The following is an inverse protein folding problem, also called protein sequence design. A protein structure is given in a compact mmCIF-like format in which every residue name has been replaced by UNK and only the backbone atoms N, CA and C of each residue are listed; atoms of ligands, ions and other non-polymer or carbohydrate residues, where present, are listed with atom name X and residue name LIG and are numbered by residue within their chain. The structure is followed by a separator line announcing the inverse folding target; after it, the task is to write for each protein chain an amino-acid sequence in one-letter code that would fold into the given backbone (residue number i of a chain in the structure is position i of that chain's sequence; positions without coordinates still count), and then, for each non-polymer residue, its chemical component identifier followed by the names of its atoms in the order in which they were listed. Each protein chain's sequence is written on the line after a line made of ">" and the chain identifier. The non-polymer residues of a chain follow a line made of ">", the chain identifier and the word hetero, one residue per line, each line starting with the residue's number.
data_IF_177970312966
#
_entry.id   IF_177970312966
#
_cell.length_a   1.000
_cell.length_b   1.000
_cell.length_c   1.000
_cell.angle_alpha   90.00
_cell.angle_beta   90.00
_cell.angle_gamma   90.00
#
_symmetry.space_group_name_H-M   'P 1'
#
loop_
_entity.id
_entity.type
_entity.pdbx_description
1 polymer ?
#
# COMPACT_ATOMS: atom_id res chain seq x y z
N UNK A 1 -29.58 -9.68 29.88
CA UNK A 1 -28.73 -8.40 29.77
C UNK A 1 -27.69 -8.58 28.48
N UNK A 2 -27.62 -8.22 27.53
CA UNK A 2 -26.47 -7.94 26.74
C UNK A 2 -25.54 -6.93 26.38
N UNK A 3 -24.18 -6.92 25.69
CA UNK A 3 -24.15 -5.54 25.19
C UNK A 3 -23.91 -5.35 23.48
N UNK A 4 -24.32 -4.02 23.30
CA UNK A 4 -23.98 -3.69 22.13
C UNK A 4 -22.56 -3.98 21.51
N UNK A 5 -22.33 -4.71 20.42
CA UNK A 5 -21.22 -4.77 19.72
C UNK A 5 -20.86 -3.90 18.43
N UNK A 6 -22.06 -3.81 17.94
CA UNK A 6 -21.92 -3.07 16.43
C UNK A 6 -23.36 -2.59 16.40
N UNK A 7 -23.70 -1.77 15.07
CA UNK A 7 -24.49 -1.15 14.98
C UNK A 7 -24.78 -0.74 13.42
N UNK A 8 -25.83 -1.73 12.74
CA UNK A 8 -25.57 -1.71 11.13
C UNK A 8 -26.85 -0.64 10.81
N UNK A 9 -27.32 -0.50 9.56
CA UNK A 9 -28.42 0.22 9.32
C UNK A 9 -29.50 -0.17 9.52
N UNK A 10 -30.28 -1.28 9.77
CA UNK A 10 -30.89 -1.86 9.88
C UNK A 10 -30.86 -2.61 11.40
N UNK A 11 -29.86 -2.89 11.76
CA UNK A 11 -29.85 -4.10 13.11
C UNK A 11 -28.76 -3.84 14.28
N UNK A 12 -29.27 -3.51 15.52
CA UNK A 12 -28.01 -3.94 16.84
C UNK A 12 -27.51 -5.08 16.60
N UNK A 13 -26.06 -5.51 16.88
CA UNK A 13 -25.28 -6.32 17.22
C UNK A 13 -25.46 -6.83 18.51
N UNK A 14 -25.83 -7.61 18.99
CA UNK A 14 -25.61 -7.57 20.76
C UNK A 14 -25.31 -8.70 21.14
N UNK A 15 -23.92 -8.89 22.11
CA UNK A 15 -23.45 -10.11 22.48
C UNK A 15 -24.29 -10.27 24.02
N UNK A 16 -24.89 -11.39 24.03
CA UNK A 16 -25.31 -11.53 25.82
C UNK A 16 -24.46 -12.72 25.85
N UNK A 17 -24.36 -12.80 27.53
CA UNK A 17 -23.83 -13.55 28.11
C UNK A 17 -24.20 -15.30 28.24
N UNK A 18 -25.40 -15.69 27.76
CA UNK A 18 -26.09 -17.03 27.78
C UNK A 18 -26.26 -17.86 26.47
N UNK A 19 -25.94 -16.62 25.40
CA UNK A 19 -26.40 -16.64 24.42
C UNK A 19 -25.56 -16.45 23.26
N UNK A 20 -24.70 -15.62 23.60
CA UNK A 20 -23.57 -15.36 22.67
C UNK A 20 -23.84 -14.13 21.73
N UNK A 21 -23.47 -13.97 20.22
CA UNK A 21 -24.00 -12.99 19.53
C UNK A 21 -25.32 -13.20 18.90
N UNK A 22 -26.21 -12.14 18.93
CA UNK A 22 -27.56 -11.93 18.44
C UNK A 22 -27.59 -10.57 17.71
N UNK A 23 -28.52 -10.47 16.81
CA UNK A 23 -29.33 -9.47 15.90
C UNK A 23 -30.29 -9.27 16.45
N UNK A 24 -30.60 -7.56 16.80
CA UNK A 24 -31.99 -7.11 16.92
C UNK A 24 -32.04 -5.75 16.14
N UNK A 25 -33.18 -6.05 15.57
CA UNK A 25 -34.01 -4.41 15.01
C UNK A 25 -33.52 -3.41 15.99
N UNK A 26 -33.19 -2.39 15.02
CA UNK A 26 -33.53 -1.00 15.40
C UNK A 26 -34.60 -1.08 16.29
N UNK A 27 -36.00 -1.40 15.89
CA UNK A 27 -37.32 -0.51 16.36
C UNK A 27 -37.54 -1.39 17.16
N UNK A 28 -36.61 -2.60 18.29
CA UNK A 28 -36.99 -3.52 19.34
C UNK A 28 -37.00 -2.00 20.68
N UNK A 29 -37.77 -2.37 21.16
CA UNK A 29 -37.63 -2.28 22.55
C UNK A 29 -36.89 -2.23 23.85
N UNK A 30 -35.97 -1.36 24.11
CA UNK A 30 -35.01 -2.32 25.04
C UNK A 30 -34.64 -1.57 26.30
N UNK A 31 -34.24 -0.91 26.98
CA UNK A 31 -33.75 -0.20 28.25
C UNK A 31 -32.61 0.21 28.23
N UNK A 32 -31.60 0.68 27.99
CA UNK A 32 -30.27 1.14 28.04
C UNK A 32 -29.95 1.18 29.42
N UNK A 33 -29.40 0.22 30.10
CA UNK A 33 -29.22 0.38 31.46
C UNK A 33 -27.16 0.98 32.09
N UNK A 34 -26.84 1.28 30.88
CA UNK A 34 -25.52 1.89 31.14
C UNK A 34 -25.05 2.28 29.36
N UNK A 35 -24.94 3.36 29.08
CA UNK A 35 -24.10 3.92 28.22
C UNK A 35 -22.42 4.04 28.09
N UNK A 36 -21.77 3.51 27.14
CA UNK A 36 -20.51 3.80 27.14
C UNK A 36 -20.14 4.68 26.61
N UNK A 37 -19.78 5.50 27.61
CA UNK A 37 -18.91 6.78 27.05
C UNK A 37 -17.82 6.27 26.30
N UNK A 38 -17.75 6.56 24.62
CA UNK A 38 -16.71 6.20 24.17
C UNK A 38 -15.99 7.44 24.29
N UNK A 39 -14.70 7.25 24.67
CA UNK A 39 -13.42 7.86 25.11
C UNK A 39 -13.28 8.86 23.42
N UNK A 40 -12.88 9.79 22.97
CA UNK A 40 -12.43 10.26 21.77
C UNK A 40 -11.16 9.47 21.44
N UNK A 41 -9.96 8.98 21.93
CA UNK A 41 -8.87 8.19 22.02
C UNK A 41 -9.47 6.54 21.51
N UNK A 42 -10.77 6.09 21.74
CA UNK A 42 -10.95 4.83 21.31
C UNK A 42 -10.36 4.24 19.64
N UNK A 43 -9.40 3.77 19.56
CA UNK A 43 -9.17 3.17 18.41
C UNK A 43 -10.32 2.13 18.06
N UNK A 44 -11.14 2.65 16.86
CA UNK A 44 -11.78 1.90 15.90
C UNK A 44 -11.12 0.76 15.55
N UNK A 45 -12.19 -0.39 15.40
CA UNK A 45 -11.72 -1.23 14.99
C UNK A 45 -11.14 -1.43 13.11
N UNK A 46 -12.14 -0.67 12.40
CA UNK A 46 -11.55 -0.14 11.21
C UNK A 46 -10.25 0.31 11.24
N UNK A 47 -9.60 1.13 12.11
CA UNK A 47 -8.57 1.45 12.32
C UNK A 47 -7.21 1.09 12.43
N UNK A 48 -7.49 -0.32 13.23
CA UNK A 48 -7.05 -1.38 13.76
C UNK A 48 -6.47 -2.29 12.82
N UNK A 49 -7.88 -2.74 11.55
CA UNK A 49 -7.46 -3.07 10.56
C UNK A 49 -6.89 -3.01 9.40
N UNK A 50 -7.06 -1.37 9.40
CA UNK A 50 -6.66 -0.50 8.05
C UNK A 50 -4.82 -0.67 8.66
N UNK A 51 -4.33 -0.22 9.97
CA UNK A 51 -3.04 -0.44 10.50
C UNK A 51 -2.56 -1.21 10.36
N UNK A 52 -3.22 -2.85 10.60
CA UNK A 52 -2.69 -4.30 10.36
C UNK A 52 -2.18 -4.58 9.00
N UNK A 53 -3.11 -3.98 7.97
CA UNK A 53 -3.36 -4.04 6.15
C UNK A 53 -2.15 -3.09 6.21
N UNK A 54 -1.49 -2.05 6.92
CA UNK A 54 -0.30 -1.57 6.43
C UNK A 54 0.89 -1.82 7.07
N UNK A 55 0.71 -2.85 8.16
CA UNK A 55 1.88 -3.60 8.74
C UNK A 55 2.24 -4.48 8.37
N UNK A 56 0.94 -5.53 7.52
CA UNK A 56 1.13 -6.93 7.01
C UNK A 56 2.17 -6.37 5.48
N UNK A 57 1.34 -5.30 5.03
CA UNK A 57 1.84 -4.95 3.43
C UNK A 57 3.79 -4.14 3.97
N UNK A 58 3.91 -3.70 4.66
CA UNK A 58 5.00 -3.12 4.85
C UNK A 58 5.98 -4.54 5.11
N UNK A 59 5.81 -5.65 6.03
CA UNK A 59 6.15 -6.36 6.53
C UNK A 59 6.06 -7.88 6.18
N UNK A 60 5.30 -7.81 5.47
CA UNK A 60 5.17 -9.01 4.53
C UNK A 60 5.78 -8.91 2.85
N UNK A 61 6.36 -9.89 2.07
CA UNK A 61 6.87 -9.61 0.77
C UNK A 61 6.00 -9.89 0.09
N UNK A 62 4.42 -9.38 0.31
CA UNK A 62 3.28 -9.76 -0.35
C UNK A 62 3.37 -8.14 -0.72
N UNK A 63 4.04 -8.00 -1.99
CA UNK A 63 3.99 -6.66 -2.77
C UNK A 63 2.83 -6.13 -3.11
N UNK A 64 2.12 -4.87 -2.64
CA UNK A 64 1.16 -4.59 -3.25
C UNK A 64 1.01 -4.68 -5.05
N UNK A 65 0.35 -5.27 -5.65
CA UNK A 65 0.08 -5.63 -7.10
C UNK A 65 0.60 -4.31 -7.74
N UNK A 66 1.47 -3.88 -7.91
CA UNK A 66 1.67 -2.45 -8.91
C UNK A 66 1.05 -2.98 -9.70
N UNK A 67 -0.17 -1.89 -10.25
CA UNK A 67 -0.86 -2.33 -11.75
C UNK A 67 0.19 -1.44 -13.01
N UNK A 68 -0.40 -2.44 -14.19
CA UNK A 68 0.55 -1.42 -15.10
C UNK A 68 -0.92 -1.04 -15.84
N UNK A 69 -0.49 0.23 -16.79
CA UNK A 69 -1.50 0.75 -17.68
C UNK A 69 -2.53 -0.05 -18.28
N UNK A 70 -3.44 0.00 -18.53
CA UNK A 70 -4.81 -0.82 -19.07
C UNK A 70 -4.10 -1.20 -20.74
N UNK A 71 -3.36 0.09 -21.25
CA UNK A 71 -3.45 0.56 -22.86
C UNK A 71 -2.19 -0.05 -22.98
N UNK A 72 -0.94 -0.57 -22.06
CA UNK A 72 -0.10 -1.02 -22.58
C UNK A 72 0.27 -3.20 -22.23
N UNK A 73 -1.15 -3.60 -22.13
CA UNK A 73 -0.85 -5.01 -21.66
C UNK A 73 -0.90 -5.32 -23.26
N UNK A 74 -0.40 -6.71 -23.01
CA UNK A 74 -0.38 -7.87 -24.26
C UNK A 74 0.87 -6.68 -25.38
N UNK A 75 1.70 -5.84 -24.78
CA UNK A 75 2.51 -4.85 -25.79
C UNK A 75 3.81 -5.38 -25.72
N UNK A 76 4.75 -4.76 -26.72
CA UNK A 76 6.08 -5.25 -26.57
C UNK A 76 6.87 -3.94 -26.51
N UNK A 77 8.11 -4.02 -25.88
CA UNK A 77 9.11 -3.07 -25.80
C UNK A 77 9.99 -3.72 -26.97
N UNK A 78 10.12 -2.94 -28.19
CA UNK A 78 10.95 -3.50 -29.28
C UNK A 78 12.07 -2.61 -29.26
N UNK A 79 13.80 -3.20 -29.39
CA UNK A 79 15.18 -2.41 -29.38
C UNK A 79 15.25 -3.24 -30.71
N UNK A 80 15.67 -1.64 -31.45
CA UNK A 80 16.22 -1.41 -32.71
C UNK A 80 17.11 -1.12 -33.26
N UNK A 81 18.37 -2.13 -33.67
CA UNK A 81 19.86 -2.18 -33.43
C UNK A 81 19.86 -0.64 -35.36
N UNK A 82 20.62 0.12 -34.68
CA UNK A 82 21.02 0.73 -36.31
C UNK A 82 22.26 0.16 -37.27
N UNK A 83 22.27 -0.80 -37.08
CA UNK A 83 23.64 -1.66 -38.06
C UNK A 83 22.54 -2.68 -38.47
N UNK A 84 21.28 -2.70 -38.43
CA UNK A 84 20.46 -3.73 -39.56
C UNK A 84 20.62 -5.09 -38.93
N UNK A 85 21.18 -5.46 -37.69
CA UNK A 85 20.87 -6.88 -36.96
C UNK A 85 19.20 -6.86 -36.92
N UNK A 86 18.97 -8.37 -36.41
CA UNK A 86 17.75 -8.41 -35.91
C UNK A 86 16.70 -7.41 -34.60
N UNK A 87 16.13 -7.30 -34.64
CA UNK A 87 15.07 -6.73 -33.38
C UNK A 87 14.67 -7.38 -32.34
N UNK A 88 15.10 -6.89 -31.00
CA UNK A 88 15.37 -7.61 -29.96
C UNK A 88 13.54 -7.11 -29.32
N UNK A 89 12.54 -8.16 -29.32
CA UNK A 89 11.42 -7.78 -28.53
C UNK A 89 11.59 -8.44 -27.23
N UNK A 90 11.30 -7.62 -26.06
CA UNK A 90 10.65 -7.94 -24.57
C UNK A 90 9.38 -7.83 -24.53
N UNK A 91 8.02 -8.43 -23.98
CA UNK A 91 7.01 -8.52 -23.42
C UNK A 91 6.65 -7.48 -22.75
N UNK A 92 6.11 -6.34 -23.21
CA UNK A 92 6.09 -5.37 -21.99
C UNK A 92 5.40 -5.79 -20.39
N UNK A 93 4.76 -6.77 -19.88
CA UNK A 93 4.78 -7.34 -19.03
C UNK A 93 5.95 -7.87 -18.19
N UNK A 94 7.22 -8.16 -19.10
CA UNK A 94 8.30 -8.86 -18.31
C UNK A 94 9.04 -7.48 -17.98
N UNK A 95 9.25 -6.54 -18.49
CA UNK A 95 9.78 -5.30 -18.76
C UNK A 95 9.24 -4.72 -17.36
N UNK A 96 8.07 -4.35 -17.39
CA UNK A 96 7.20 -3.63 -16.17
C UNK A 96 7.60 -4.35 -14.88
N UNK A 97 7.51 -5.69 -15.21
CA UNK A 97 7.80 -7.00 -13.38
C UNK A 97 8.86 -6.46 -13.22
N UNK A 98 10.44 -5.68 -14.42
CA UNK A 98 11.62 -5.74 -13.84
C UNK A 98 11.50 -4.22 -13.31
N UNK A 99 10.95 -3.26 -13.46
CA UNK A 99 10.58 -2.13 -12.99
C UNK A 99 10.03 -1.97 -11.78
N UNK A 100 8.85 -2.58 -11.73
CA UNK A 100 8.52 -2.89 -10.52
C UNK A 100 9.55 -3.56 -9.21
N UNK A 101 10.28 -4.58 -9.70
CA UNK A 101 11.44 -5.08 -8.71
C UNK A 101 12.68 -4.13 -8.61
N UNK A 102 12.94 -2.93 -8.90
CA UNK A 102 13.86 -2.52 -8.85
C UNK A 102 13.02 -1.23 -8.44
N UNK A 103 11.79 -0.66 -8.22
CA UNK A 103 11.25 -0.03 -7.27
C UNK A 103 11.03 -0.35 -5.83
N UNK A 104 10.73 -1.60 -5.72
CA UNK A 104 10.45 -2.06 -4.45
C UNK A 104 11.60 -2.68 -3.78
N UNK A 105 13.16 -3.03 -4.37
CA UNK A 105 14.47 -3.14 -3.84
C UNK A 105 15.03 -1.88 -3.55
N UNK A 106 14.75 -0.50 -4.04
CA UNK A 106 14.97 0.70 -3.89
C UNK A 106 14.04 1.46 -2.41
N UNK A 107 12.31 0.71 -2.46
CA UNK A 107 11.86 1.29 -1.44
C UNK A 107 13.09 0.64 0.13
N UNK A 108 13.02 -1.02 0.08
CA UNK A 108 13.45 -1.94 1.06
C UNK A 108 15.45 -1.19 1.08
N UNK A 109 15.96 -0.58 0.39
CA UNK A 109 16.75 0.22 0.83
C UNK A 109 16.85 1.21 1.80
N UNK A 110 15.62 1.96 0.65
CA UNK A 110 15.53 3.66 1.94
C UNK A 110 15.06 3.23 3.18
N UNK A 111 14.19 2.07 3.43
CA UNK A 111 13.88 1.52 4.70
C UNK A 111 15.19 1.79 5.75
N UNK A 112 15.63 0.36 5.22
CA UNK A 112 17.16 0.06 6.22
C UNK A 112 17.97 1.40 5.98
N UNK A 113 17.99 2.31 5.09
CA UNK A 113 19.26 3.64 5.22
C UNK A 113 18.45 4.12 6.89
N UNK A 114 17.38 4.63 6.49
CA UNK A 114 16.38 5.08 7.59
C UNK A 114 16.26 4.66 9.38
N UNK A 115 16.06 3.31 8.80
CA UNK A 115 16.03 2.44 10.77
C UNK A 115 17.54 2.09 11.22
N UNK A 116 18.52 2.52 10.37
CA UNK A 116 20.08 2.08 10.46
C UNK A 116 20.47 2.78 11.88
N UNK A 117 21.38 2.10 12.95
CA UNK A 117 21.36 2.73 13.94
C UNK A 117 23.10 3.34 13.46
N UNK A 118 23.58 2.69 13.15
CA UNK A 118 24.95 2.53 12.85
C UNK A 118 25.27 4.10 11.68
N UNK A 119 24.80 4.95 11.13
CA UNK A 119 24.35 5.73 10.48
C UNK A 119 24.10 7.41 11.08
N UNK A 120 24.80 8.04 11.15
CA UNK A 120 24.37 9.34 11.73
C UNK A 120 23.27 10.09 10.95
N UNK A 121 22.21 11.00 11.16
CA UNK A 121 21.65 11.98 10.41
C UNK A 121 22.21 12.36 9.41
N UNK A 122 23.23 13.12 9.05
CA UNK A 122 23.77 13.66 7.73
C UNK A 122 24.34 12.60 6.74
N UNK A 123 25.01 11.82 7.20
CA UNK A 123 24.53 10.21 6.34
C UNK A 123 23.84 9.58 5.79
N UNK A 124 22.60 9.89 6.34
CA UNK A 124 21.01 9.51 6.00
C UNK A 124 20.58 10.06 4.94
N UNK A 125 21.03 11.70 5.27
CA UNK A 125 20.57 12.77 4.52
C UNK A 125 20.78 12.55 3.44
N UNK A 126 22.52 12.63 2.60
CA UNK A 126 23.41 11.84 1.88
C UNK A 126 22.29 10.91 0.92
N UNK A 127 22.48 9.62 1.94
CA UNK A 127 22.07 8.37 1.13
C UNK A 127 20.75 8.94 0.38
N UNK A 128 19.76 9.42 1.28
CA UNK A 128 18.93 9.67 0.67
C UNK A 128 18.64 10.46 -0.51
N UNK A 129 19.64 11.43 -0.48
CA UNK A 129 19.96 12.25 -2.13
C UNK A 129 20.10 11.38 -3.17
N UNK A 130 20.76 10.35 -3.26
CA UNK A 130 21.59 9.49 -3.86
C UNK A 130 20.17 8.64 -4.44
N UNK A 131 18.82 8.02 -3.71
CA UNK A 131 17.84 7.53 -3.54
C UNK A 131 17.14 8.50 -4.62
N UNK A 132 17.07 9.64 -4.10
CA UNK A 132 15.93 10.74 -4.65
C UNK A 132 15.93 10.98 -6.62
N UNK A 133 17.38 10.86 -6.39
CA UNK A 133 18.39 10.84 -8.11
C UNK A 133 17.78 9.43 -8.78
N UNK A 134 18.27 8.77 -8.14
CA UNK A 134 17.73 7.21 -8.68
C UNK A 134 16.66 7.39 -8.99
N UNK A 135 14.96 7.26 -8.46
CA UNK A 135 13.77 7.87 -8.58
C UNK A 135 13.72 9.16 -9.96
N UNK A 136 14.43 9.85 -9.66
CA UNK A 136 14.70 10.88 -10.91
C UNK A 136 14.84 10.32 -12.02
N UNK A 137 16.36 9.44 -12.05
CA UNK A 137 16.04 8.66 -13.67
C UNK A 137 15.15 8.05 -14.09
N UNK A 138 14.17 7.02 -12.99
CA UNK A 138 13.24 6.20 -13.32
C UNK A 138 11.81 6.73 -13.68
N UNK A 139 11.67 8.23 -13.87
CA UNK A 139 10.39 8.80 -14.03
C UNK A 139 9.84 8.78 -15.36
N UNK A 140 10.61 7.99 -16.18
CA UNK A 140 10.61 8.10 -17.81
C UNK A 140 9.73 6.82 -17.69
N UNK A 141 9.82 5.82 -16.57
CA UNK A 141 8.91 4.39 -16.81
C UNK A 141 7.30 4.46 -16.13
N UNK A 142 7.31 5.69 -15.53
CA UNK A 142 6.11 6.42 -14.97
C UNK A 142 4.64 6.30 -16.13
N UNK A 143 5.16 6.16 -17.12
CA UNK A 143 3.98 6.00 -18.30
C UNK A 143 3.17 4.46 -18.53
N UNK A 144 3.99 3.65 -17.82
CA UNK A 144 3.96 1.70 -17.42
C UNK A 144 2.78 2.09 -16.09
N UNK A 145 2.65 2.44 -15.15
CA UNK A 145 2.00 2.72 -13.84
C UNK A 145 0.36 2.76 -14.29
N UNK A 146 0.02 2.35 -13.63
CA UNK A 146 -1.79 2.57 -13.91
C UNK A 146 -1.99 3.95 -12.82
N UNK A 147 -1.29 3.69 -11.48
CA UNK A 147 -1.65 4.80 -10.52
C UNK A 147 -0.99 5.85 -10.43
N UNK A 148 -0.95 7.08 -10.60
CA UNK A 148 0.03 7.87 -9.86
C UNK A 148 0.73 7.72 -7.98
N UNK A 149 0.27 7.27 -7.85
CA UNK A 149 0.48 6.26 -6.41
C UNK A 149 2.19 5.47 -6.61
N UNK A 150 1.99 5.42 -7.78
CA UNK A 150 2.95 4.15 -7.66
C UNK A 150 4.01 4.64 -8.09
N UNK A 151 3.88 5.74 -9.19
CA UNK A 151 5.45 6.81 -10.09
C UNK A 151 5.67 6.75 -8.79
N UNK A 152 7.06 6.49 -9.69
CA UNK A 152 8.70 7.40 -9.29
C UNK A 152 8.52 8.60 -8.94
N UNK A 153 9.05 9.02 -7.81
CA UNK A 153 9.05 10.45 -7.02
C UNK A 153 10.02 11.05 -7.15
N UNK A 154 10.73 12.16 -8.15
CA UNK A 154 12.25 12.07 -7.92
C UNK A 154 12.66 13.46 -8.19
N UNK A 155 14.49 13.71 -7.91
CA UNK A 155 14.76 15.33 -8.75
C UNK A 155 14.79 14.87 -10.07
N UNK A 156 14.63 15.97 -11.04
CA UNK A 156 15.24 15.40 -12.68
C UNK A 156 16.37 15.81 -13.04
N UNK A 157 16.94 14.87 -13.01
CA UNK A 157 18.35 15.33 -13.74
C UNK A 157 18.45 16.50 -14.58
N UNK A 158 18.85 17.53 -14.33
CA UNK A 158 18.64 18.83 -15.67
C UNK A 158 20.18 18.11 -16.73
#
# INVERSE_FOLDING_TARGET
>A
KGVVTNVSSKHYWVTFLENGLETIDLDADFEVIEGVEYEVDSVSFFDVERSLVKILEKWSDTHEKVAMADKWKGGKLILEPDDGTANKEIPIETFFHKIVMVRDRIRVMEQKINSSKNLDDQEKVDLQQYITRVYGSLTSFNVLFKTKSDHFVGEKSK
#
